data_IF_753521368082
#
_entry.id   IF_753521368082
#
_cell.length_a   1.000
_cell.length_b   1.000
_cell.length_c   1.000
_cell.angle_alpha   90.00
_cell.angle_beta   90.00
_cell.angle_gamma   90.00
#
_symmetry.space_group_name_H-M   'P 1'
#
loop_
_entity.id
_entity.type
_entity.pdbx_description
1 polymer ?
#
# COMPACT_ATOMS: atom_id res chain seq x y z
N UNK A 1 -9.56 -7.60 2.67
CA UNK A 1 -8.62 -8.32 1.38
C UNK A 1 -9.42 -9.05 -0.18
N UNK A 2 -9.39 -8.85 -1.03
CA UNK A 2 -9.49 -9.16 -2.26
C UNK A 2 -8.90 -9.84 -3.10
N UNK A 3 -8.98 -10.66 -3.70
CA UNK A 3 -8.26 -11.80 -4.61
C UNK A 3 -9.44 -12.22 -5.92
N UNK A 4 -8.72 -12.49 -6.76
CA UNK A 4 -8.78 -13.23 -8.03
C UNK A 4 -9.65 -14.19 -8.01
N UNK A 5 -10.46 -14.92 -8.52
CA UNK A 5 -11.42 -15.50 -8.12
C UNK A 5 -10.75 -17.23 -8.66
N UNK A 6 -9.68 -17.24 -8.98
CA UNK A 6 -8.86 -18.59 -9.12
C UNK A 6 -7.54 -18.54 -8.44
N UNK A 7 -7.74 -17.39 -7.24
CA UNK A 7 -6.69 -16.99 -6.10
C UNK A 7 -5.27 -16.94 -6.74
N UNK A 8 -4.91 -16.60 -7.94
CA UNK A 8 -4.27 -16.11 -8.45
C UNK A 8 -3.27 -14.89 -8.13
N UNK A 9 -4.33 -14.10 -7.57
CA UNK A 9 -3.56 -12.76 -7.25
C UNK A 9 -4.39 -12.37 -5.83
N UNK A 10 -4.01 -11.43 -5.06
CA UNK A 10 -4.64 -10.83 -3.70
C UNK A 10 -4.07 -9.38 -3.58
N UNK A 11 -4.59 -8.80 -2.98
CA UNK A 11 -4.12 -7.21 -2.50
C UNK A 11 -5.20 -6.92 -1.10
N UNK A 12 -4.78 -6.45 -0.12
CA UNK A 12 -5.17 -6.18 1.20
C UNK A 12 -5.44 -4.17 0.64
N UNK A 13 -6.26 -3.65 0.60
CA UNK A 13 -6.67 -2.00 0.12
C UNK A 13 -7.53 -1.75 0.99
N UNK A 14 -7.71 -0.70 1.22
CA UNK A 14 -8.90 0.25 1.76
C UNK A 14 -9.05 1.55 1.24
N UNK A 15 -10.56 1.95 1.74
CA UNK A 15 -11.10 3.47 1.06
C UNK A 15 -10.58 4.03 2.39
N UNK A 16 -10.49 5.52 2.22
CA UNK A 16 -9.80 5.68 3.58
C UNK A 16 -11.48 6.22 3.92
N UNK A 17 -12.27 6.75 3.56
CA UNK A 17 -13.94 6.55 4.62
C UNK A 17 -13.92 5.39 5.21
N UNK A 18 -13.70 4.41 4.40
CA UNK A 18 -13.89 3.14 5.75
C UNK A 18 -13.39 2.69 7.18
N UNK A 19 -12.08 3.97 7.04
CA UNK A 19 -11.74 4.10 8.37
C UNK A 19 -12.58 5.03 9.14
N UNK A 20 -13.68 5.38 8.84
CA UNK A 20 -14.72 6.35 10.13
C UNK A 20 -13.61 7.40 10.86
N UNK A 21 -12.61 7.98 10.49
CA UNK A 21 -11.58 9.25 11.24
C UNK A 21 -10.73 8.80 12.07
N UNK A 22 -10.44 7.08 11.72
CA UNK A 22 -8.99 6.37 12.10
C UNK A 22 -8.06 6.64 11.17
N UNK A 23 -6.80 6.80 11.66
CA UNK A 23 -5.46 7.07 10.82
C UNK A 23 -5.24 5.62 10.24
N UNK A 24 -5.13 5.47 9.42
CA UNK A 24 -4.10 4.41 8.89
C UNK A 24 -2.72 3.39 10.02
N UNK A 25 -2.19 4.62 10.37
CA UNK A 25 -0.91 3.91 11.64
C UNK A 25 -1.89 3.47 12.64
N UNK A 26 -2.64 3.95 12.99
CA UNK A 26 -3.22 3.74 14.43
C UNK A 26 -3.96 2.31 13.89
N UNK A 27 -4.49 1.89 12.91
CA UNK A 27 -4.89 0.72 12.30
C UNK A 27 -3.81 0.19 12.57
N UNK A 28 -2.78 -0.19 12.01
CA UNK A 28 -1.45 -0.66 11.76
C UNK A 28 -0.80 -1.20 13.56
N UNK A 29 -1.20 -0.16 13.72
CA UNK A 29 -0.03 -0.16 15.08
C UNK A 29 -1.37 -0.93 16.50
N UNK A 30 -2.35 -1.05 16.28
CA UNK A 30 -3.06 -2.06 17.06
C UNK A 30 -3.43 -3.52 16.39
N UNK A 31 -3.08 -3.29 14.86
CA UNK A 31 -2.89 -4.89 14.42
C UNK A 31 -1.43 -5.33 14.86
N UNK A 32 -0.55 -4.94 14.86
CA UNK A 32 0.87 -5.39 15.32
C UNK A 32 0.71 -5.73 16.49
N UNK A 33 0.21 -4.66 17.94
CA UNK A 33 0.29 -4.85 18.86
C UNK A 33 -0.47 -6.45 19.22
N UNK A 34 -1.88 -6.73 18.63
CA UNK A 34 -2.67 -7.56 18.90
C UNK A 34 -1.93 -8.74 18.20
N UNK A 35 -1.15 -8.81 17.10
CA UNK A 35 -0.04 -9.96 16.56
C UNK A 35 0.99 -10.05 17.36
N UNK A 36 1.62 -8.93 18.00
CA UNK A 36 2.70 -9.60 19.20
C UNK A 36 1.83 -10.28 20.87
N UNK A 37 0.72 -9.91 20.87
CA UNK A 37 0.22 -10.88 22.07
C UNK A 37 0.06 -12.20 21.40
N UNK A 38 -0.69 -12.33 20.26
CA UNK A 38 -1.30 -13.56 20.63
C UNK A 38 -0.29 -14.81 19.88
N UNK A 39 0.79 -14.56 19.26
CA UNK A 39 1.64 -15.11 18.38
C UNK A 39 3.10 -15.11 18.61
N UNK A 40 3.31 -14.12 19.83
CA UNK A 40 4.96 -13.69 19.90
C UNK A 40 5.28 -13.95 21.23
N UNK A 41 6.78 -14.93 21.54
CA UNK A 41 6.85 -14.47 22.75
C UNK A 41 7.36 -13.19 23.56
N UNK A 42 7.41 -12.77 24.66
CA UNK A 42 7.97 -11.48 24.81
C UNK A 42 9.44 -10.85 24.10
N UNK A 43 10.33 -11.89 23.69
CA UNK A 43 11.28 -11.75 23.36
C UNK A 43 11.16 -11.41 21.79
N UNK A 44 10.73 -12.33 20.73
CA UNK A 44 10.31 -11.98 19.74
C UNK A 44 9.85 -10.35 19.28
N UNK A 45 8.64 -10.17 20.33
CA UNK A 45 7.58 -9.18 19.97
C UNK A 45 8.79 -7.60 20.70
N UNK A 46 9.64 -8.11 21.53
CA UNK A 46 10.79 -7.03 21.57
C UNK A 46 11.60 -6.67 20.35
N UNK A 47 12.26 -7.96 20.01
CA UNK A 47 13.06 -7.80 18.81
C UNK A 47 12.09 -7.53 17.53
N UNK A 48 11.01 -8.01 17.18
CA UNK A 48 9.50 -7.28 16.13
C UNK A 48 9.40 -6.02 16.58
N UNK A 49 9.53 -5.14 17.34
CA UNK A 49 9.30 -3.77 17.56
C UNK A 49 10.42 -3.12 17.54
N UNK A 50 11.72 -2.99 17.86
CA UNK A 50 13.17 -2.54 17.59
C UNK A 50 13.31 -2.51 15.67
N UNK A 51 13.10 -3.73 15.33
CA UNK A 51 13.24 -4.10 13.86
C UNK A 51 12.41 -3.24 12.82
N UNK A 52 10.63 -3.05 13.63
CA UNK A 52 9.98 -1.95 12.83
C UNK A 52 10.50 -0.57 13.43
N UNK A 53 10.90 -0.01 14.14
CA UNK A 53 11.61 1.09 14.54
C UNK A 53 12.59 1.60 13.51
N UNK A 54 13.40 0.65 13.00
CA UNK A 54 14.45 0.69 12.37
C UNK A 54 14.20 1.13 10.85
N UNK A 55 12.73 1.09 10.44
CA UNK A 55 11.62 1.73 9.03
C UNK A 55 11.00 2.96 9.34
N UNK A 56 11.60 3.55 10.75
CA UNK A 56 10.24 5.15 10.80
C UNK A 56 11.10 6.09 9.92
N UNK A 57 12.57 5.46 10.00
CA UNK A 57 13.09 6.68 8.98
C UNK A 57 13.36 7.32 7.65
N UNK A 58 12.25 5.70 7.17
CA UNK A 58 12.27 5.08 5.45
C UNK A 58 10.42 5.80 5.07
N UNK A 59 9.60 5.37 6.66
CA UNK A 59 8.43 5.30 6.20
C UNK A 59 7.75 6.50 6.64
N UNK A 60 6.65 7.21 5.39
CA UNK A 60 5.97 8.18 5.92
C UNK A 60 4.32 7.71 5.99
N UNK A 61 4.16 7.75 6.78
CA UNK A 61 3.22 6.58 7.68
C UNK A 61 2.19 7.77 7.08
N UNK A 62 0.47 7.66 6.80
CA UNK A 62 -0.15 8.55 6.29
C UNK A 62 -0.18 9.58 5.52
N UNK A 63 0.81 9.67 4.62
CA UNK A 63 1.43 10.24 3.16
C UNK A 63 -0.24 10.52 2.50
N UNK A 64 -0.48 9.40 1.95
CA UNK A 64 -1.85 9.28 1.34
C UNK A 64 -3.02 10.62 2.01
N UNK A 65 -2.77 10.76 3.06
CA UNK A 65 -4.41 11.25 3.57
C UNK A 65 -3.41 13.31 3.04
N UNK A 66 -1.63 13.55 3.65
CA UNK A 66 -1.67 14.72 3.05
C UNK A 66 -1.79 14.65 1.58
N UNK A 67 -1.39 13.62 0.98
CA UNK A 67 -1.00 14.02 -0.57
C UNK A 67 -2.96 14.18 -1.00
N UNK A 68 -3.65 13.31 -0.55
CA UNK A 68 -4.81 13.39 -0.79
C UNK A 68 -5.15 14.97 -1.00
N UNK A 69 -5.28 15.38 0.44
CA UNK A 69 -5.73 17.00 0.25
C UNK A 69 -5.14 17.65 -0.06
N UNK A 70 -3.38 18.09 -0.43
CA UNK A 70 -2.72 18.14 -1.59
C UNK A 70 -3.27 18.31 -3.05
N UNK A 71 -3.69 17.40 -3.22
CA UNK A 71 -4.32 17.25 -5.13
C UNK A 71 -6.18 17.17 -5.16
N UNK A 72 -6.68 18.42 -3.58
CA UNK A 72 -8.03 18.20 -3.78
C UNK A 72 -8.96 17.03 -3.68
N UNK A 73 -8.44 15.80 -2.64
CA UNK A 73 -9.31 14.86 -2.87
C UNK A 73 -9.72 14.47 -1.53
N UNK A 74 -10.56 14.30 -0.91
CA UNK A 74 -11.55 13.97 0.31
C UNK A 74 -11.34 12.58 0.39
N UNK A 75 -11.37 11.82 -0.63
CA UNK A 75 -11.29 10.27 -0.02
C UNK A 75 -10.30 9.52 -1.53
N UNK A 76 -9.62 8.27 -0.60
CA UNK A 76 -8.78 7.82 -2.02
C UNK A 76 -9.02 6.44 -1.41
N UNK A 77 -8.04 5.44 -2.42
CA UNK A 77 -7.96 4.03 -2.34
C UNK A 77 -6.40 3.92 -1.54
N UNK A 78 -6.15 3.12 -0.94
CA UNK A 78 -4.45 2.51 -0.10
C UNK A 78 -4.81 1.06 -0.89
N UNK A 79 -3.75 1.10 -1.34
CA UNK A 79 -3.17 -0.36 -1.42
C UNK A 79 -1.78 -1.28 -0.79
N UNK A 80 -2.22 -1.48 0.74
CA UNK A 80 -0.70 -1.67 1.39
C UNK A 80 -0.27 -3.01 1.22
N UNK A 81 -0.76 -4.15 0.61
CA UNK A 81 -0.20 -5.38 0.16
C UNK A 81 -0.41 -5.86 -1.31
N UNK A 82 -0.11 -6.18 -2.41
CA UNK A 82 -0.44 -6.47 -3.34
C UNK A 82 0.17 -7.71 -3.56
N UNK A 83 0.07 -9.45 -3.87
CA UNK A 83 0.81 -10.80 -4.16
C UNK A 83 0.00 -11.18 -5.55
N UNK A 84 1.13 -11.93 -6.43
CA UNK A 84 0.78 -12.08 -7.19
C UNK A 84 1.58 -13.74 -7.07
N UNK A 85 0.92 -15.22 -7.32
CA UNK A 85 1.47 -16.16 -6.93
C UNK A 85 2.20 -16.31 -8.44
N UNK A 86 3.59 -17.22 -7.98
CA UNK A 86 4.75 -17.26 -8.83
C UNK A 86 4.44 -17.52 -10.46
N UNK A 87 3.71 -18.50 -10.13
CA UNK A 87 3.26 -19.35 -11.43
C UNK A 87 2.30 -18.46 -12.25
N UNK A 88 1.65 -17.83 -11.83
CA UNK A 88 0.49 -16.98 -12.41
C UNK A 88 1.27 -15.43 -12.45
N UNK A 89 2.48 -15.27 -12.68
CA UNK A 89 3.43 -14.06 -13.06
C UNK A 89 3.18 -13.83 -14.94
N UNK A 90 3.27 -13.05 -15.84
CA UNK A 90 3.05 -12.69 -16.96
C UNK A 90 1.74 -12.71 -17.54
N UNK A 91 0.48 -13.73 -16.82
CA UNK A 91 -0.63 -13.91 -17.52
C UNK A 91 -1.50 -13.32 -16.88
N UNK A 92 -0.98 -12.12 -16.90
CA UNK A 92 -2.73 -10.57 -16.09
C UNK A 92 -3.14 -11.25 -14.91
N UNK A 93 -2.87 -11.98 -14.12
CA UNK A 93 -3.69 -11.77 -13.21
C UNK A 93 -3.31 -10.34 -12.19
N UNK A 94 -2.24 -9.72 -12.34
CA UNK A 94 -2.30 -8.83 -11.74
C UNK A 94 -3.17 -7.78 -12.09
N UNK A 95 -3.45 -7.68 -13.28
CA UNK A 95 -4.25 -6.85 -13.95
C UNK A 95 -5.79 -7.03 -13.65
N UNK A 96 -6.05 -8.48 -13.68
CA UNK A 96 -7.59 -8.98 -13.33
C UNK A 96 -7.56 -8.49 -11.55
N UNK A 97 -6.79 -8.16 -10.97
CA UNK A 97 -6.76 -7.68 -9.38
C UNK A 97 -6.90 -6.55 -9.61
N UNK A 98 -6.93 -5.68 -10.11
CA UNK A 98 -6.18 -4.27 -10.08
C UNK A 98 -7.71 -3.13 -10.63
N UNK A 99 -7.89 -3.76 -12.03
CA UNK A 99 -8.73 -3.24 -12.69
C UNK A 99 -9.88 -2.58 -12.34
N UNK A 100 -10.81 -3.50 -11.27
CA UNK A 100 -12.06 -3.46 -10.33
C UNK A 100 -11.91 -2.11 -9.91
N UNK A 101 -10.46 -2.19 -8.94
CA UNK A 101 -10.31 -0.61 -7.95
C UNK A 101 -10.45 0.26 -8.98
N UNK A 102 -9.35 0.36 -9.88
CA UNK A 102 -9.23 1.43 -10.92
C UNK A 102 -10.35 1.87 -11.48
N UNK A 103 -11.82 0.70 -11.97
CA UNK A 103 -12.67 1.40 -12.29
C UNK A 103 -13.58 2.16 -11.30
N UNK A 104 -13.70 1.49 -10.14
CA UNK A 104 -14.56 2.16 -8.96
C UNK A 104 -14.05 3.23 -8.85
N UNK A 105 -12.34 3.58 -8.79
CA UNK A 105 -11.66 4.99 -8.81
C UNK A 105 -12.05 5.74 -9.77
N UNK A 106 -11.84 5.42 -10.79
CA UNK A 106 -12.49 6.40 -11.84
C UNK A 106 -14.02 6.71 -11.95
N UNK A 107 -14.72 5.66 -11.20
CA UNK A 107 -16.47 6.24 -11.18
C UNK A 107 -16.32 7.15 -10.13
N UNK A 108 -15.98 7.09 -8.64
CA UNK A 108 -16.42 7.82 -7.78
C UNK A 108 -15.54 9.09 -7.86
N UNK A 109 -14.19 9.42 -8.66
CA UNK A 109 -13.20 10.41 -8.47
C UNK A 109 -12.58 10.27 -7.68
N UNK A 110 -11.67 9.10 -7.23
CA UNK A 110 -10.65 9.15 -5.69
C UNK A 110 -9.43 8.56 -6.70
N UNK A 111 -8.30 8.65 -5.90
CA UNK A 111 -6.70 8.49 -5.93
C UNK A 111 -6.33 6.61 -5.73
N UNK A 112 -5.79 6.60 -6.28
CA UNK A 112 -5.25 5.11 -5.50
C UNK A 112 -3.66 5.66 -5.20
N UNK A 113 -3.11 5.39 -4.43
CA UNK A 113 -2.24 5.39 -3.31
C UNK A 113 -1.19 3.56 -3.49
N UNK A 114 -0.28 3.64 -3.16
CA UNK A 114 0.63 2.71 -2.92
C UNK A 114 1.86 2.86 -2.78
N UNK A 115 3.18 2.29 -2.02
CA UNK A 115 4.28 2.45 -1.63
C UNK A 115 4.96 0.79 -2.19
N UNK A 116 6.06 0.94 -2.57
CA UNK A 116 7.24 -0.01 -2.81
C UNK A 116 8.95 0.10 -2.99
N UNK A 117 9.19 -1.08 -2.23
CA UNK A 117 10.55 -0.63 -1.96
C UNK A 117 10.69 -1.75 -3.21
N UNK A 118 10.76 -2.11 -3.69
CA UNK A 118 11.25 -2.79 -4.93
C UNK A 118 11.01 -1.85 -6.79
N UNK A 119 12.97 -1.48 -6.87
CA UNK A 119 12.38 -1.15 -8.57
C UNK A 119 11.55 -1.46 -9.32
N UNK A 120 11.85 -2.86 -9.62
CA UNK A 120 11.24 -3.91 -10.56
C UNK A 120 9.87 -3.52 -9.80
N UNK A 121 9.13 -3.34 -9.25
CA UNK A 121 7.53 -3.09 -9.41
C UNK A 121 7.29 -1.86 -9.55
N UNK A 122 8.39 -0.58 -9.19
CA UNK A 122 8.04 0.95 -10.11
C UNK A 122 7.52 0.63 -11.40
N UNK A 123 8.07 0.09 -12.64
CA UNK A 123 8.33 -0.22 -13.66
C UNK A 123 6.56 -0.61 -13.95
N UNK A 124 6.36 -1.47 -13.03
CA UNK A 124 4.93 -2.60 -13.38
C UNK A 124 3.95 -1.07 -13.07
N UNK A 125 4.33 -0.54 -12.06
CA UNK A 125 3.01 0.34 -11.83
C UNK A 125 2.90 1.73 -12.34
N UNK A 126 3.64 1.78 -12.95
CA UNK A 126 4.02 2.86 -14.25
C UNK A 126 3.46 2.60 -15.05
N UNK A 127 3.28 1.18 -15.74
CA UNK A 127 2.65 0.34 -16.52
C UNK A 127 1.46 0.40 -16.55
N UNK A 128 0.92 0.76 -15.35
CA UNK A 128 -1.02 0.42 -14.97
C UNK A 128 -1.29 2.00 -14.82
N UNK A 129 -0.65 2.98 -14.72
CA UNK A 129 -0.77 4.57 -14.58
C UNK A 129 -0.61 5.10 -13.21
N UNK A 130 0.33 4.35 -12.74
CA UNK A 130 0.67 4.99 -11.26
C UNK A 130 1.81 6.21 -11.66
N UNK A 131 2.13 7.01 -11.04
CA UNK A 131 3.06 7.95 -11.25
C UNK A 131 4.28 7.88 -9.72
N UNK A 132 5.33 8.10 -9.90
CA UNK A 132 6.16 8.35 -8.32
C UNK A 132 5.73 9.60 -8.21
N UNK A 133 5.94 10.00 -6.41
CA UNK A 133 5.64 11.25 -6.03
C UNK A 133 6.57 11.34 -5.19
N UNK A 134 7.21 10.35 -4.64
CA UNK A 134 8.44 11.08 -3.52
C UNK A 134 9.51 9.31 -3.23
N UNK A 135 10.62 9.47 -2.99
CA UNK A 135 11.33 8.31 -2.59
C UNK A 135 11.96 8.78 -1.68
N UNK A 136 11.94 7.62 -0.42
CA UNK A 136 12.29 8.00 1.11
C UNK A 136 13.64 6.86 0.96
N UNK A 137 15.11 7.71 1.15
CA UNK A 137 16.01 6.69 1.53
C UNK A 137 16.48 6.60 3.04
N UNK A 138 16.61 5.19 3.39
CA UNK A 138 17.19 4.99 4.68
C UNK A 138 18.55 5.43 4.78
N UNK A 139 19.37 6.47 5.77
CA UNK A 139 20.59 7.24 5.38
C UNK A 139 21.42 5.38 6.07
N UNK A 140 22.44 5.07 5.32
CA UNK A 140 23.78 4.00 5.45
C UNK A 140 23.43 2.67 5.18
N UNK A 141 22.46 2.41 4.39
CA UNK A 141 21.35 1.32 3.45
C UNK A 141 20.97 1.31 2.17
N UNK A 142 20.81 0.20 1.54
CA UNK A 142 20.15 0.36 0.53
C UNK A 142 18.56 -0.34 1.08
N UNK A 143 18.14 0.56 1.41
CA UNK A 143 16.87 0.31 1.51
C UNK A 143 15.94 1.72 1.12
N UNK A 144 15.47 1.96 0.18
CA UNK A 144 14.31 3.19 -0.24
C UNK A 144 12.73 2.72 -0.09
N UNK A 145 12.22 3.48 0.36
CA UNK A 145 10.24 3.62 -0.14
C UNK A 145 9.89 4.51 -1.09
N UNK A 146 9.47 4.00 -2.27
CA UNK A 146 9.07 4.91 -3.07
C UNK A 146 7.48 5.09 -3.23
N UNK A 147 6.78 6.30 -2.87
CA UNK A 147 5.49 6.59 -2.86
C UNK A 147 4.75 6.60 -4.27
N UNK A 148 3.88 5.99 -4.68
CA UNK A 148 3.09 5.99 -5.95
C UNK A 148 1.44 6.75 -5.87
N UNK A 149 1.33 7.15 -6.71
CA UNK A 149 0.24 7.53 -7.25
C UNK A 149 -0.85 7.53 -8.63
N UNK A 150 -1.72 7.32 -8.14
CA UNK A 150 -2.39 6.99 -9.98
C UNK A 150 -4.25 7.77 -9.50
N UNK A 151 -4.02 9.08 -10.14
CA UNK A 151 -5.26 10.05 -10.49
C UNK A 151 -5.96 9.21 -11.22
N UNK A 152 -7.87 9.55 -11.03
CA UNK A 152 -8.87 9.28 -11.48
C UNK A 152 -8.77 9.36 -13.14
N UNK A 153 -9.35 8.86 -14.05
CA UNK A 153 -9.35 9.39 -15.49
C UNK A 153 -10.90 10.31 -15.56
N UNK A 154 -9.83 11.50 -15.90
CA UNK A 154 -11.01 12.65 -15.91
C UNK A 154 -11.89 12.15 -17.20
N UNK A 155 -13.29 11.81 -17.44
CA UNK A 155 -13.91 11.12 -18.30
C UNK A 155 -14.35 13.00 -18.94
#
# INVERSE_FOLDING_TARGET
CYATPDLAACTGAYLKSDLNGVSWSAVEDEAHAQMARDFMTPEEATAYSKAFKRLEPVSDFDWEASRAKETGYDDFIHFYVIGVDKNARGTGAFRRLIEPFFAYADEHNVPCYLETYSDNLISLYEHVGFKQIKTIEMPGEDLRETLMERLPNQN
#
